data_IF_524180500172
#
_entry.id   IF_524180500172
#
_cell.length_a   1.000
_cell.length_b   1.000
_cell.length_c   1.000
_cell.angle_alpha   90.00
_cell.angle_beta   90.00
_cell.angle_gamma   90.00
#
_symmetry.space_group_name_H-M   'P 1'
#
loop_
_entity.id
_entity.type
_entity.pdbx_description
1 polymer ?
#
# COMPACT_ATOMS: atom_id res chain seq x y z
N UNK A 1 20.36 20.56 14.55
CA UNK A 1 20.12 20.80 13.33
C UNK A 1 19.26 19.04 12.99
N UNK A 2 17.80 19.07 13.63
CA UNK A 2 16.95 17.76 13.12
C UNK A 2 16.75 17.61 11.66
N UNK A 3 17.47 16.85 11.29
CA UNK A 3 17.65 16.10 9.73
C UNK A 3 16.15 15.53 10.10
N UNK A 4 14.59 15.95 10.05
CA UNK A 4 13.69 15.55 9.55
C UNK A 4 13.61 14.69 8.18
N UNK A 5 13.82 13.48 8.58
CA UNK A 5 13.76 12.60 6.95
C UNK A 5 12.15 12.46 7.03
N UNK A 6 11.42 12.96 5.82
CA UNK A 6 10.40 13.04 5.46
C UNK A 6 10.41 11.48 4.79
N UNK A 7 9.39 10.86 5.16
CA UNK A 7 9.46 9.15 4.34
C UNK A 7 7.80 9.29 3.62
N UNK A 8 8.06 10.26 2.51
CA UNK A 8 6.32 10.26 2.13
C UNK A 8 6.31 9.12 1.20
N UNK A 9 6.11 7.56 1.35
CA UNK A 9 5.87 6.48 0.75
C UNK A 9 4.04 6.85 0.49
N UNK A 10 3.60 6.72 -0.91
CA UNK A 10 1.71 6.40 -1.05
C UNK A 10 1.23 5.70 -0.58
N UNK A 11 0.18 5.91 -0.40
CA UNK A 11 -0.70 5.01 -0.01
C UNK A 11 -0.98 4.02 -1.27
N UNK A 12 -1.63 2.64 -0.81
CA UNK A 12 -1.32 1.61 -1.48
C UNK A 12 -3.07 1.88 -2.66
N UNK A 13 -2.12 1.94 -4.16
CA UNK A 13 -2.58 2.03 -5.12
C UNK A 13 -3.95 1.04 -5.42
N UNK A 14 -5.02 0.90 -6.01
CA UNK A 14 -6.42 0.07 -6.20
C UNK A 14 -5.78 -0.81 -7.63
N UNK A 15 -5.10 -0.65 -8.28
CA UNK A 15 -5.21 -1.29 -9.21
C UNK A 15 -3.19 -1.98 -9.39
N UNK A 16 -3.24 -3.12 -10.64
CA UNK A 16 -1.79 -3.32 -10.62
C UNK A 16 -1.27 -2.71 -11.23
N UNK A 17 -0.12 -2.39 -10.91
CA UNK A 17 0.67 -1.52 -12.31
C UNK A 17 0.92 -2.21 -13.23
N UNK A 18 1.09 -3.62 -13.37
CA UNK A 18 1.36 -3.70 -14.70
C UNK A 18 0.89 -4.71 -15.39
N UNK A 19 -1.03 -4.55 -15.37
CA UNK A 19 -2.20 -5.07 -15.63
C UNK A 19 -2.97 -4.37 -15.70
N UNK A 20 -3.33 -2.99 -15.05
CA UNK A 20 -3.97 -2.26 -14.79
C UNK A 20 -5.26 -2.53 -13.79
N UNK A 21 -5.39 -3.58 -13.98
CA UNK A 21 -6.65 -4.94 -12.90
C UNK A 21 -6.67 -4.05 -11.66
N UNK A 22 -7.94 -3.61 -11.26
CA UNK A 22 -8.22 -3.22 -10.20
C UNK A 22 -8.50 -4.31 -9.33
N UNK A 23 -8.03 -4.12 -8.13
CA UNK A 23 -7.84 -4.96 -6.66
C UNK A 23 -9.08 -5.20 -6.35
N UNK A 24 -9.74 -6.58 -6.13
CA UNK A 24 -11.25 -6.66 -5.67
C UNK A 24 -11.08 -6.41 -3.69
N UNK A 25 -12.15 -6.38 -3.26
CA UNK A 25 -12.44 -6.18 -1.60
C UNK A 25 -11.40 -8.04 -1.10
N UNK A 26 -11.02 -7.95 -0.02
CA UNK A 26 -10.55 -9.14 0.70
C UNK A 26 -8.97 -9.54 -0.60
N UNK A 27 -9.04 -8.83 -1.92
CA UNK A 27 -8.00 -9.75 -2.78
C UNK A 27 -6.34 -9.17 -1.84
N UNK A 28 -5.84 -10.40 -1.97
CA UNK A 28 -4.20 -10.50 -1.77
C UNK A 28 -3.28 -9.90 -3.20
N UNK A 29 -2.59 -8.88 -2.62
CA UNK A 29 -1.76 -8.46 -3.48
C UNK A 29 0.04 -8.20 -2.84
N UNK A 30 0.98 -7.65 -3.51
CA UNK A 30 2.17 -7.18 -3.21
C UNK A 30 2.13 -6.18 -3.25
N UNK A 31 2.90 -5.15 -2.48
CA UNK A 31 3.20 -4.09 -2.77
C UNK A 31 5.00 -4.18 -2.76
N UNK A 32 5.70 -3.42 -3.56
CA UNK A 32 6.79 -3.41 -3.41
C UNK A 32 7.23 -1.88 -3.35
N UNK A 33 8.45 -1.27 -3.11
CA UNK A 33 8.83 -0.20 -2.62
C UNK A 33 10.22 -0.37 -3.28
N UNK A 34 10.39 1.07 -4.40
CA UNK A 34 11.25 0.36 -5.15
C UNK A 34 12.60 2.11 -4.87
N UNK A 35 13.67 1.95 -4.42
CA UNK A 35 14.23 3.04 -4.42
C UNK A 35 15.25 3.58 -5.98
N UNK A 36 14.40 4.39 -6.31
CA UNK A 36 14.92 5.08 -7.73
C UNK A 36 15.22 6.72 -7.28
N UNK A 37 16.46 7.22 -7.43
CA UNK A 37 17.34 8.07 -7.62
C UNK A 37 17.11 8.90 -5.70
N UNK A 38 16.91 8.23 -4.54
CA UNK A 38 16.86 8.32 -3.83
C UNK A 38 15.34 8.99 -3.24
N UNK A 39 14.10 8.33 -4.23
CA UNK A 39 13.29 8.42 -3.76
C UNK A 39 12.37 7.05 -3.39
N UNK A 40 11.65 7.09 -2.81
CA UNK A 40 10.83 5.91 -2.61
C UNK A 40 9.31 5.64 -3.92
N UNK A 41 9.59 5.06 -4.26
CA UNK A 41 7.92 4.35 -5.21
C UNK A 41 7.35 3.30 -4.83
N UNK A 42 6.52 3.43 -4.72
CA UNK A 42 5.11 1.98 -4.17
C UNK A 42 4.62 1.92 -5.46
N UNK A 43 4.79 0.67 -5.91
CA UNK A 43 4.01 0.07 -7.28
C UNK A 43 3.58 -1.66 -6.58
N UNK A 44 2.39 -1.48 -7.22
CA UNK A 44 1.24 -2.53 -6.09
C UNK A 44 0.51 -3.45 -7.56
N UNK A 45 1.26 -4.61 -7.39
CA UNK A 45 0.92 -6.01 -8.48
C UNK A 45 0.06 -6.76 -7.50
N UNK A 46 -0.50 -7.36 -8.55
CA UNK A 46 -1.74 -8.57 -7.89
C UNK A 46 -0.30 -9.89 -8.35
N UNK A 47 -0.74 -11.10 -7.48
CA UNK A 47 0.08 -12.11 -7.44
C UNK A 47 0.43 -12.39 -8.66
N UNK A 48 -0.45 -12.76 -10.13
CA UNK A 48 0.03 -13.06 -11.28
C UNK A 48 1.51 -12.75 -11.62
N UNK A 49 1.05 -11.27 -11.79
CA UNK A 49 2.09 -9.83 -12.20
C UNK A 49 3.41 -9.81 -11.44
N UNK A 50 3.15 -10.54 -10.37
CA UNK A 50 4.51 -10.14 -9.20
C UNK A 50 5.20 -11.09 -9.67
N UNK A 51 5.04 -12.55 -9.86
CA UNK A 51 5.55 -13.78 -10.24
C UNK A 51 6.29 -13.33 -11.27
N UNK A 52 5.91 -12.61 -12.06
CA UNK A 52 5.85 -12.38 -14.07
C UNK A 52 7.03 -10.73 -14.13
N UNK A 53 7.68 -10.29 -13.30
CA UNK A 53 8.07 -8.94 -13.28
C UNK A 53 9.18 -8.81 -12.40
N UNK A 54 10.28 -8.67 -13.08
CA UNK A 54 11.60 -8.28 -13.04
C UNK A 54 11.76 -7.55 -11.65
N UNK A 55 12.44 -7.31 -11.21
CA UNK A 55 12.45 -6.08 -9.59
C UNK A 55 13.97 -5.52 -9.19
N UNK A 56 14.25 -4.52 -10.61
CA UNK A 56 15.72 -3.80 -10.48
C UNK A 56 15.23 -3.22 -9.40
N UNK A 57 15.99 -2.78 -8.78
CA UNK A 57 16.09 -1.82 -7.47
C UNK A 57 14.77 -1.81 -6.72
N UNK A 58 14.29 -2.69 -6.68
CA UNK A 58 13.50 -2.72 -5.20
C UNK A 58 13.81 -2.97 -3.89
N UNK A 59 13.75 -2.07 -3.04
CA UNK A 59 13.86 -2.61 -1.50
C UNK A 59 13.84 -3.00 -0.97
N UNK A 60 12.51 -3.19 -0.77
CA UNK A 60 11.57 -3.63 0.14
C UNK A 60 10.14 -4.25 -0.56
N UNK A 61 9.70 -5.76 -0.14
CA UNK A 61 8.49 -5.66 -0.41
C UNK A 61 7.33 -6.04 0.81
N UNK A 62 6.30 -6.33 0.65
CA UNK A 62 5.22 -6.77 1.70
C UNK A 62 3.96 -7.45 0.85
N UNK A 63 2.89 -8.45 1.35
CA UNK A 63 2.20 -8.29 0.96
C UNK A 63 1.06 -8.46 1.83
N UNK A 64 0.17 -7.69 1.51
CA UNK A 64 -1.23 -7.50 1.94
C UNK A 64 -2.86 -7.32 1.40
N UNK A 65 -3.66 -7.29 1.42
CA UNK A 65 -5.08 -7.66 1.73
C UNK A 65 -5.93 -6.30 1.22
N UNK A 66 -6.60 -6.55 0.57
CA UNK A 66 -7.72 -4.90 -0.12
C UNK A 66 -8.42 -5.15 1.37
N UNK A 67 -8.40 -4.06 2.09
CA UNK A 67 -10.00 -4.11 3.04
C UNK A 67 -11.08 -4.42 2.42
N UNK A 68 -11.98 -5.07 3.33
CA UNK A 68 -13.49 -4.89 2.74
C UNK A 68 -13.98 -3.38 3.03
N UNK A 69 -14.57 -2.72 2.07
CA UNK A 69 -15.15 -1.79 2.82
C UNK A 69 -16.07 -1.73 3.58
N UNK A 70 -16.15 -1.15 4.78
CA UNK A 70 -16.62 -1.42 6.24
C UNK A 70 -18.32 -0.53 5.99
N UNK A 71 -19.27 -1.25 5.42
CA UNK A 71 -20.74 -0.25 6.05
C UNK A 71 -20.54 0.70 6.86
N UNK A 72 -20.07 1.71 7.08
CA UNK A 72 -20.01 2.30 7.95
C UNK A 72 -20.05 2.15 9.67
N UNK A 73 -19.39 1.53 10.70
CA UNK A 73 -19.53 1.37 11.70
C UNK A 73 -19.91 2.57 12.31
N UNK A 74 -20.67 2.46 12.85
CA UNK A 74 -21.36 3.67 13.58
C UNK A 74 -20.25 3.96 14.60
N UNK A 75 -19.69 4.86 14.34
CA UNK A 75 -18.75 5.38 15.43
C UNK A 75 -19.45 5.92 16.83
N UNK A 76 -19.38 4.58 17.95
CA UNK A 76 -19.49 4.67 19.08
C UNK A 76 -19.24 5.70 19.84
N UNK A 77 -19.11 7.13 19.51
CA UNK A 77 -18.02 7.83 20.22
C UNK A 77 -18.91 7.59 21.88
N UNK A 78 -18.31 7.02 22.60
CA UNK A 78 -18.97 7.85 23.67
C UNK A 78 -18.43 9.04 24.69
N UNK A 79 -19.13 10.18 24.80
CA UNK A 79 -18.63 11.23 25.33
C UNK A 79 -17.79 11.12 26.82
N UNK A 80 -17.82 10.17 27.38
CA UNK A 80 -17.24 9.59 28.90
C UNK A 80 -15.93 9.84 28.81
N UNK A 81 -14.59 9.75 28.07
CA UNK A 81 -13.58 10.03 28.08
C UNK A 81 -13.02 11.51 27.44
N UNK A 82 -13.25 12.34 27.82
CA UNK A 82 -12.45 13.64 28.08
C UNK A 82 -11.73 13.89 29.68
N UNK A 83 -10.94 13.66 29.59
CA UNK A 83 -10.60 13.94 31.36
C UNK A 83 -8.95 14.93 31.04
#
# INVERSE_FOLDING_TARGET
>A
MAFHTDWDIRKGDKHCEKCQKEFREEEEYFAGLYDENRQFIRRDFCLTCWEAVEKPSLYSFWRTRVPKKEEKAKLLVDDDIIL
#
